data_IF_618189381090
#
_entry.id   IF_618189381090
#
_cell.length_a   1.000
_cell.length_b   1.000
_cell.length_c   1.000
_cell.angle_alpha   90.00
_cell.angle_beta   90.00
_cell.angle_gamma   90.00
#
_symmetry.space_group_name_H-M   'P 1'
#
loop_
_entity.id
_entity.type
_entity.pdbx_description
1 polymer ?
#
# COMPACT_ATOMS: atom_id res chain seq x y z
N UNK A 1 -5.17 22.68 25.23
CA UNK A 1 -5.63 23.97 23.83
C UNK A 1 -5.19 22.77 22.76
N UNK A 2 -5.95 22.93 21.42
CA UNK A 2 -5.16 22.46 20.12
C UNK A 2 -6.11 23.73 19.22
N UNK A 3 -5.20 23.78 18.31
CA UNK A 3 -5.61 25.42 16.94
C UNK A 3 -6.33 24.34 16.08
N UNK A 4 -7.27 24.93 15.47
CA UNK A 4 -8.35 24.35 14.21
C UNK A 4 -7.42 25.23 12.91
N UNK A 5 -7.09 24.78 11.95
CA UNK A 5 -6.51 25.61 10.71
C UNK A 5 -7.57 26.24 10.00
N UNK A 6 -8.65 25.19 10.04
CA UNK A 6 -10.08 26.16 9.09
C UNK A 6 -11.26 24.87 9.72
N UNK A 7 -12.20 25.33 10.29
CA UNK A 7 -13.50 24.44 10.63
C UNK A 7 -14.12 23.80 9.27
N UNK A 8 -13.96 24.85 8.14
CA UNK A 8 -14.40 24.20 7.20
C UNK A 8 -13.62 23.37 6.25
N UNK A 9 -12.10 22.51 6.97
CA UNK A 9 -11.42 21.92 6.05
C UNK A 9 -12.02 20.77 6.30
N UNK A 10 -11.85 19.40 5.38
CA UNK A 10 -12.17 17.88 5.31
C UNK A 10 -10.92 17.32 4.95
N UNK A 11 -10.31 16.46 5.81
CA UNK A 11 -10.95 15.97 7.33
C UNK A 11 -10.75 17.79 7.82
N UNK A 12 -11.78 17.93 9.10
CA UNK A 12 -11.20 18.56 10.17
C UNK A 12 -9.61 18.09 10.92
N UNK A 13 -9.40 19.05 11.15
CA UNK A 13 -7.51 19.21 11.65
C UNK A 13 -7.50 19.95 13.20
N UNK A 14 -6.92 19.05 14.11
CA UNK A 14 -6.41 19.61 14.98
C UNK A 14 -4.85 19.53 15.28
N UNK A 15 -4.59 20.39 15.68
CA UNK A 15 -3.17 20.92 16.22
C UNK A 15 -2.57 21.25 17.13
N UNK A 16 -2.05 20.46 17.86
CA UNK A 16 -1.60 20.51 18.85
C UNK A 16 0.09 20.24 19.51
N UNK A 17 0.49 21.00 20.73
CA UNK A 17 2.09 20.85 21.23
C UNK A 17 1.85 19.91 22.09
N UNK A 18 2.89 19.13 22.04
CA UNK A 18 3.15 18.62 23.69
C UNK A 18 4.68 18.46 23.79
N UNK A 19 4.75 19.03 25.43
CA UNK A 19 5.83 19.28 25.93
C UNK A 19 6.38 18.11 25.99
N UNK A 20 7.87 17.42 26.24
CA UNK A 20 8.62 16.75 27.36
C UNK A 20 8.40 15.36 26.67
N UNK A 21 7.67 15.07 25.74
CA UNK A 21 7.02 13.83 24.75
C UNK A 21 8.17 13.19 23.62
N UNK A 22 9.27 12.84 24.30
CA UNK A 22 10.01 12.45 23.08
C UNK A 22 9.16 11.31 22.17
N UNK A 23 9.48 11.00 20.62
CA UNK A 23 9.09 10.64 19.70
C UNK A 23 9.15 8.83 19.67
N UNK A 24 9.35 8.17 20.91
CA UNK A 24 9.00 7.08 21.19
C UNK A 24 7.90 6.64 22.02
N UNK A 25 7.09 8.00 22.57
CA UNK A 25 5.75 7.72 23.04
C UNK A 25 4.56 7.54 21.68
N UNK A 26 4.27 6.39 21.20
CA UNK A 26 3.35 5.87 20.60
C UNK A 26 2.14 6.25 19.63
N UNK A 27 2.33 7.81 19.49
CA UNK A 27 1.89 8.87 18.75
C UNK A 27 2.53 8.67 16.99
N UNK A 28 2.53 7.31 16.76
CA UNK A 28 2.40 6.48 15.17
C UNK A 28 1.50 6.96 14.31
N UNK A 29 1.93 7.40 12.97
CA UNK A 29 1.10 8.13 11.84
C UNK A 29 -0.29 6.85 12.16
N UNK A 30 -1.28 6.95 11.41
CA UNK A 30 -2.92 6.11 11.38
C UNK A 30 -2.52 5.51 12.57
N UNK A 31 -2.52 5.59 13.78
CA UNK A 31 -3.16 5.47 14.97
C UNK A 31 -4.40 6.09 14.75
N UNK A 32 -5.44 5.44 15.49
CA UNK A 32 -6.87 5.89 15.85
C UNK A 32 -6.51 6.78 17.42
N UNK A 33 -7.63 7.98 17.33
CA UNK A 33 -7.41 8.31 18.53
C UNK A 33 -8.47 8.95 18.69
N UNK A 34 -9.63 8.62 20.12
CA UNK A 34 -10.67 9.09 20.62
C UNK A 34 -10.09 10.43 21.10
N UNK A 35 -11.06 11.59 20.80
CA UNK A 35 -10.54 13.03 20.98
C UNK A 35 -12.38 13.64 21.17
N UNK A 36 -11.88 13.85 22.49
CA UNK A 36 -13.22 15.19 23.44
C UNK A 36 -12.94 16.19 23.25
N UNK A 37 -13.76 17.18 22.57
CA UNK A 37 -13.81 18.72 22.93
C UNK A 37 -14.37 19.04 24.34
N UNK A 38 -13.76 19.47 25.18
CA UNK A 38 -13.76 19.86 26.30
C UNK A 38 -15.66 20.74 26.41
N UNK A 39 -16.24 20.24 27.31
CA UNK A 39 -17.80 20.95 27.50
C UNK A 39 -18.41 20.60 26.62
N UNK A 40 -18.19 19.34 25.64
CA UNK A 40 -18.86 18.50 24.95
C UNK A 40 -19.12 17.30 24.97
N UNK A 41 -20.25 17.10 24.94
CA UNK A 41 -21.20 15.68 24.84
C UNK A 41 -19.81 14.93 23.26
N UNK A 42 -19.17 15.45 22.44
CA UNK A 42 -19.47 15.13 21.55
C UNK A 42 -17.84 13.78 21.05
N UNK A 43 -17.72 13.09 21.23
CA UNK A 43 -16.61 12.17 20.67
C UNK A 43 -16.40 12.11 19.38
N UNK A 44 -15.44 12.08 18.65
CA UNK A 44 -14.74 12.00 17.98
C UNK A 44 -13.29 10.92 17.83
N UNK A 45 -13.76 10.28 16.46
CA UNK A 45 -12.43 9.53 15.81
C UNK A 45 -11.83 10.09 15.05
N UNK A 46 -10.50 10.03 15.25
CA UNK A 46 -9.38 10.85 14.34
C UNK A 46 -8.13 9.95 14.49
N UNK A 47 -7.27 10.16 13.17
CA UNK A 47 -6.33 9.80 13.11
C UNK A 47 -5.14 10.75 13.08
N UNK A 48 -4.13 9.87 13.89
CA UNK A 48 -2.54 11.09 13.64
C UNK A 48 -2.03 11.03 11.90
N UNK A 49 -2.00 11.93 11.64
CA UNK A 49 -2.02 12.45 10.38
C UNK A 49 -0.51 13.09 9.80
N UNK A 50 0.04 13.47 11.23
CA UNK A 50 1.54 14.04 11.42
C UNK A 50 1.87 13.88 12.42
N UNK A 51 2.82 13.56 12.97
CA UNK A 51 4.26 13.79 14.14
C UNK A 51 5.29 14.45 13.41
N UNK A 52 5.92 15.71 14.54
CA UNK A 52 7.43 16.21 14.30
C UNK A 52 7.78 16.16 15.50
N UNK A 53 8.87 16.20 15.93
CA UNK A 53 10.01 16.29 17.12
C UNK A 53 10.88 17.25 16.44
N UNK A 54 10.32 18.70 17.20
CA UNK A 54 11.37 19.53 17.59
C UNK A 54 12.50 18.75 18.57
N UNK A 55 14.07 18.59 18.56
CA UNK A 55 14.74 18.39 19.27
C UNK A 55 15.00 19.36 19.96
N UNK A 56 15.43 21.06 19.62
CA UNK A 56 15.91 21.96 19.86
C UNK A 56 14.58 22.68 21.39
N UNK A 57 13.60 22.46 21.22
CA UNK A 57 12.66 22.96 22.40
C UNK A 57 12.25 22.03 22.92
N UNK A 58 12.38 20.74 22.57
CA UNK A 58 11.37 19.48 23.08
C UNK A 58 10.54 19.12 23.05
N UNK A 59 9.77 19.61 21.80
CA UNK A 59 8.28 19.58 21.38
C UNK A 59 7.78 18.61 20.68
N UNK A 60 7.10 17.85 20.87
CA UNK A 60 5.83 17.06 19.41
C UNK A 60 5.03 17.63 19.11
N UNK A 61 5.01 18.02 17.86
CA UNK A 61 3.82 18.36 16.87
C UNK A 61 2.92 17.24 16.29
N UNK A 62 1.74 17.73 16.83
CA UNK A 62 0.76 16.42 16.51
C UNK A 62 -0.08 16.79 15.86
N UNK A 63 -0.25 16.81 14.72
CA UNK A 63 -1.78 17.00 13.91
C UNK A 63 -2.69 15.36 13.52
N UNK A 64 -4.25 16.22 14.19
CA UNK A 64 -5.17 14.91 14.03
C UNK A 64 -6.12 15.16 12.98
N UNK A 65 -6.46 13.95 12.29
CA UNK A 65 -7.39 14.21 11.82
C UNK A 65 -8.64 13.91 11.78
N UNK A 66 -10.19 14.19 11.53
CA UNK A 66 -11.43 13.52 11.66
C UNK A 66 -11.44 12.73 10.37
N UNK A 67 -12.23 11.54 10.97
CA UNK A 67 -12.68 10.47 10.25
C UNK A 67 -13.91 11.05 9.54
N UNK A 68 -14.93 10.61 8.21
CA UNK A 68 -16.46 10.88 7.95
C UNK A 68 -17.06 10.94 9.22
N UNK A 69 -17.46 9.80 9.55
CA UNK A 69 -18.38 9.56 10.67
C UNK A 69 -18.19 10.85 11.90
N UNK A 70 -17.06 11.01 12.21
CA UNK A 70 -16.57 12.21 13.39
C UNK A 70 -16.72 13.52 13.10
N UNK A 71 -16.28 13.20 11.60
CA UNK A 71 -16.74 15.07 10.63
C UNK A 71 -17.93 16.35 11.40
N UNK A 72 -18.63 15.87 11.10
CA UNK A 72 -19.78 16.28 11.15
C UNK A 72 -20.15 16.84 12.64
N UNK A 73 -20.42 15.36 13.72
CA UNK A 73 -20.29 16.14 15.31
C UNK A 73 -18.79 17.08 15.38
N UNK A 74 -18.13 16.94 15.32
CA UNK A 74 -16.47 17.47 15.85
C UNK A 74 -16.93 19.21 15.16
N UNK A 75 -17.06 19.14 13.90
CA UNK A 75 -17.42 20.72 13.28
C UNK A 75 -18.20 21.56 14.20
N UNK A 76 -19.57 21.05 14.15
CA UNK A 76 -20.36 21.43 14.83
C UNK A 76 -19.90 21.65 16.85
N UNK A 77 -19.20 21.25 17.14
CA UNK A 77 -19.04 20.86 18.51
C UNK A 77 -17.53 22.28 18.46
N UNK A 78 -16.64 21.74 17.65
CA UNK A 78 -16.05 23.48 17.14
C UNK A 78 -16.19 24.69 17.07
N UNK A 79 -17.92 25.05 16.20
CA UNK A 79 -18.56 26.19 16.39
C UNK A 79 -18.90 26.66 17.19
N UNK A 80 -19.61 25.49 18.44
CA UNK A 80 -19.99 25.68 19.56
C UNK A 80 -18.88 26.19 20.92
N UNK A 81 -18.30 25.28 20.84
CA UNK A 81 -17.27 25.22 22.10
C UNK A 81 -15.64 26.19 21.95
N UNK A 82 -15.60 26.45 20.67
CA UNK A 82 -14.08 27.22 19.66
C UNK A 82 -14.21 28.22 20.38
N UNK A 83 -13.06 28.67 20.99
CA UNK A 83 -12.87 30.00 20.96
C UNK A 83 -12.18 30.81 19.88
N UNK A 84 -12.08 32.00 19.68
CA UNK A 84 -11.44 32.92 18.54
C UNK A 84 -10.27 33.80 19.40
N UNK A 85 -8.79 32.61 19.05
CA UNK A 85 -7.76 33.09 19.60
C UNK A 85 -7.13 34.44 19.03
N UNK A 86 -6.22 34.80 19.49
CA UNK A 86 -5.34 36.56 19.37
C UNK A 86 -5.07 36.73 17.61
N UNK A 87 -4.84 35.31 17.20
CA UNK A 87 -4.93 35.32 15.76
C UNK A 87 -6.01 35.47 14.41
N UNK A 88 -6.86 34.96 14.80
CA UNK A 88 -7.97 34.76 14.25
C UNK A 88 -8.49 32.75 13.56
N UNK A 89 -7.56 32.76 14.79
CA UNK A 89 -7.63 31.23 14.93
C UNK A 89 -8.26 30.31 15.84
N UNK A 90 -9.25 29.72 15.50
CA UNK A 90 -10.37 28.57 16.09
C UNK A 90 -9.17 28.09 17.32
N UNK A 91 -9.24 28.01 18.36
CA UNK A 91 -8.68 27.52 19.45
C UNK A 91 -10.12 26.38 20.33
N UNK A 92 -9.37 25.44 20.57
CA UNK A 92 -10.49 24.43 21.45
C UNK A 92 -9.16 23.77 22.39
N UNK A 93 -10.25 23.57 23.56
CA UNK A 93 -9.41 22.36 24.66
C UNK A 93 -10.67 21.30 24.11
N UNK A 94 -9.39 20.57 24.30
CA UNK A 94 -9.47 18.76 23.82
C UNK A 94 -8.69 17.86 24.98
N UNK A 95 -9.46 16.88 24.81
CA UNK A 95 -8.70 15.52 25.40
C UNK A 95 -8.23 14.46 24.47
N UNK A 96 -7.57 13.91 24.27
CA UNK A 96 -7.00 12.66 23.55
C UNK A 96 -6.58 11.85 24.05
N UNK A 97 -7.05 10.57 23.49
CA UNK A 97 -7.33 9.49 24.41
C UNK A 97 -6.09 8.50 22.99
N UNK A 98 -4.91 8.27 22.61
CA UNK A 98 -4.64 7.11 21.92
C UNK A 98 -5.40 5.42 22.07
N UNK A 99 -6.22 4.87 21.10
CA UNK A 99 -6.94 3.88 20.80
C UNK A 99 -5.40 2.58 20.64
N UNK A 100 -5.75 1.49 20.72
CA UNK A 100 -4.65 0.37 20.60
C UNK A 100 -4.83 0.11 18.80
N UNK A 101 -3.55 0.36 18.45
CA UNK A 101 -3.05 0.53 17.27
C UNK A 101 -3.61 -0.99 16.22
N UNK A 102 -4.26 -0.72 15.52
CA UNK A 102 -5.05 -1.64 14.69
C UNK A 102 -4.13 -2.92 14.47
N UNK A 103 -4.20 -3.94 15.03
CA UNK A 103 -3.24 -5.09 14.82
C UNK A 103 -4.09 -5.69 13.56
N UNK A 104 -4.75 -5.14 12.82
CA UNK A 104 -5.03 -5.75 11.33
C UNK A 104 -3.67 -4.91 10.52
N UNK A 105 -3.57 -5.59 9.33
CA UNK A 105 -3.05 -5.46 8.21
C UNK A 105 -4.33 -4.59 7.55
N UNK A 106 -3.97 -3.40 6.76
CA UNK A 106 -4.88 -2.76 5.88
C UNK A 106 -6.28 -3.08 5.63
N UNK A 107 -7.36 -2.79 5.48
CA UNK A 107 -8.65 -3.55 4.92
C UNK A 107 -8.22 -4.44 3.59
N UNK A 108 -7.50 -3.69 3.04
CA UNK A 108 -7.20 -4.19 1.85
C UNK A 108 -6.48 -5.47 1.50
N UNK A 109 -5.45 -5.73 2.48
CA UNK A 109 -4.90 -7.21 2.54
C UNK A 109 -6.16 -8.44 3.13
N UNK A 110 -7.35 -7.78 4.28
CA UNK A 110 -8.32 -8.55 4.24
C UNK A 110 -9.08 -9.00 2.81
N UNK A 111 -9.04 -7.66 2.25
CA UNK A 111 -9.88 -7.56 0.93
C UNK A 111 -8.71 -9.11 0.00
N UNK A 112 -7.85 -8.95 0.09
CA UNK A 112 -6.99 -9.58 -1.02
C UNK A 112 -6.68 -10.78 -0.08
N UNK A 113 -6.73 -11.43 1.04
CA UNK A 113 -6.72 -12.54 1.65
C UNK A 113 -7.92 -13.22 1.34
N UNK A 114 -9.38 -12.52 1.27
CA UNK A 114 -10.78 -12.90 1.24
C UNK A 114 -11.34 -13.11 -0.06
N UNK A 115 -10.37 -12.38 -0.95
CA UNK A 115 -10.50 -12.90 -2.95
C UNK A 115 -9.65 -14.59 -2.77
N UNK A 116 -9.15 -14.86 -2.13
CA UNK A 116 -8.74 -16.29 -2.23
C UNK A 116 -7.78 -16.14 -3.47
N UNK A 117 -7.03 -15.27 -3.14
CA UNK A 117 -5.63 -15.13 -4.74
C UNK A 117 -5.01 -16.46 -4.35
N UNK A 118 -5.21 -17.06 -3.22
CA UNK A 118 -4.23 -18.38 -2.43
C UNK A 118 -5.04 -19.08 -2.50
N UNK A 119 -6.41 -19.49 -2.67
CA UNK A 119 -7.22 -20.41 -2.73
C UNK A 119 -7.09 -21.61 -3.51
N UNK A 120 -5.98 -21.70 -4.73
CA UNK A 120 -5.99 -22.46 -5.33
C UNK A 120 -4.46 -23.18 -4.85
N UNK A 121 -3.40 -22.75 -3.35
CA UNK A 121 -3.08 -23.28 -3.32
C UNK A 121 -3.41 -24.07 -2.06
N UNK A 122 -4.94 -24.53 -2.17
CA UNK A 122 -5.42 -25.35 -1.01
C UNK A 122 -6.14 -26.59 -1.68
N UNK A 123 -6.08 -26.46 -3.03
CA UNK A 123 -7.14 -27.58 -3.87
C UNK A 123 -5.99 -29.20 -3.83
N UNK A 124 -5.36 -29.34 -3.40
CA UNK A 124 -4.24 -30.37 -3.72
C UNK A 124 -3.93 -31.15 -2.31
N UNK A 125 -4.86 -31.39 -1.53
CA UNK A 125 -4.99 -32.45 -0.31
C UNK A 125 -3.85 -33.56 -0.48
N UNK A 126 -3.44 -34.03 -1.90
CA UNK A 126 -2.46 -34.79 -1.78
C UNK A 126 -1.03 -34.74 -2.46
N UNK A 127 -0.69 -33.33 -2.32
CA UNK A 127 0.11 -32.88 -2.05
C UNK A 127 0.91 -32.07 -1.26
N UNK A 128 1.55 -32.46 -0.15
CA UNK A 128 1.61 -31.12 0.55
C UNK A 128 2.47 -29.86 -0.19
N UNK A 129 2.09 -29.27 0.28
CA UNK A 129 2.41 -27.50 -0.48
C UNK A 129 4.52 -27.35 -0.04
N UNK A 130 5.22 -27.29 -1.17
CA UNK A 130 6.55 -27.22 -0.36
C UNK A 130 7.00 -26.41 0.59
N UNK A 131 6.29 -25.27 0.46
CA UNK A 131 6.69 -24.49 1.89
C UNK A 131 6.11 -24.71 2.91
N UNK A 132 5.17 -25.99 3.23
CA UNK A 132 4.95 -26.61 4.17
C UNK A 132 6.20 -27.57 4.65
N UNK A 133 6.62 -27.86 3.69
CA UNK A 133 7.46 -29.36 3.70
C UNK A 133 8.65 -28.32 4.54
N UNK A 134 9.11 -26.96 3.92
CA UNK A 134 10.19 -26.07 4.34
C UNK A 134 10.08 -25.72 5.78
N UNK A 135 8.51 -25.18 6.18
CA UNK A 135 8.22 -24.97 6.98
C UNK A 135 8.51 -26.17 8.39
N UNK A 136 7.99 -26.76 8.16
CA UNK A 136 8.53 -28.42 8.79
C UNK A 136 9.91 -28.93 8.65
N UNK A 137 10.52 -28.88 7.83
CA UNK A 137 11.46 -28.90 7.65
C UNK A 137 13.10 -27.80 8.67
N UNK A 138 12.21 -27.01 8.76
CA UNK A 138 12.62 -25.60 9.06
C UNK A 138 12.47 -25.57 11.03
N UNK A 139 10.94 -25.84 11.71
CA UNK A 139 10.44 -25.71 12.30
C UNK A 139 10.24 -27.22 13.34
N UNK A 140 10.34 -28.04 12.61
CA UNK A 140 9.73 -29.36 13.14
C UNK A 140 11.37 -30.21 12.59
N UNK A 141 11.95 -30.76 13.82
CA UNK A 141 13.70 -31.52 13.49
C UNK A 141 13.53 -33.16 13.30
N UNK A 142 11.94 -33.50 12.80
CA UNK A 142 11.77 -34.71 12.90
C UNK A 142 11.18 -35.00 11.03
N UNK A 143 10.96 -33.55 10.25
CA UNK A 143 10.38 -33.89 9.02
C UNK A 143 11.78 -33.85 8.18
N UNK A 144 11.33 -34.77 6.93
CA UNK A 144 11.67 -35.38 6.12
C UNK A 144 11.45 -34.63 4.15
N UNK A 145 12.37 -34.01 4.04
CA UNK A 145 11.84 -33.35 2.54
C UNK A 145 11.48 -34.78 1.31
N UNK A 146 10.34 -34.98 1.11
CA UNK A 146 9.97 -36.13 -0.22
C UNK A 146 10.78 -35.77 -0.92
N UNK A 147 11.84 -36.46 -2.17
CA UNK A 147 12.31 -36.65 -3.07
C UNK A 147 11.53 -36.09 -4.62
N UNK A 148 10.10 -36.65 -5.09
CA UNK A 148 10.00 -36.53 -5.80
C UNK A 148 9.05 -35.79 -6.28
N UNK A 149 9.43 -35.02 -7.45
CA UNK A 149 8.82 -33.71 -8.14
C UNK A 149 8.90 -33.91 -9.44
N UNK A 150 7.74 -33.88 -10.10
CA UNK A 150 7.08 -33.42 -11.94
C UNK A 150 8.44 -32.37 -12.31
N UNK A 151 8.68 -32.43 -13.23
CA UNK A 151 10.26 -31.99 -14.05
C UNK A 151 9.24 -30.76 -15.17
N UNK A 152 9.16 -29.04 -14.39
CA UNK A 152 8.45 -28.19 -15.75
C UNK A 152 9.56 -28.07 -16.62
N UNK A 153 9.49 -27.43 -17.86
CA UNK A 153 10.61 -27.26 -18.84
C UNK A 153 11.50 -26.31 -18.01
N UNK A 154 12.93 -26.26 -18.79
CA UNK A 154 13.76 -25.34 -18.31
C UNK A 154 13.85 -24.50 -18.84
N UNK A 155 13.86 -23.11 -18.00
CA UNK A 155 13.65 -22.21 -18.71
C UNK A 155 15.06 -21.76 -19.65
N UNK A 156 14.93 -20.76 -20.91
CA UNK A 156 16.10 -20.90 -21.81
C UNK A 156 17.35 -19.55 -20.77
N UNK A 157 18.24 -20.15 -21.59
CA UNK A 157 19.44 -19.44 -20.44
C UNK A 157 19.78 -17.86 -21.15
N UNK A 158 18.75 -16.90 -19.98
CA UNK A 158 19.27 -15.48 -20.69
C UNK A 158 21.07 -14.95 -20.35
N UNK A 159 21.49 -15.31 -21.72
CA UNK A 159 22.62 -14.95 -21.79
C UNK A 159 23.40 -13.23 -21.63
N UNK A 160 22.47 -12.71 -22.17
CA UNK A 160 22.16 -11.01 -21.68
C UNK A 160 21.22 -10.44 -21.43
N UNK A 161 20.47 -9.31 -20.75
CA UNK A 161 19.61 -8.84 -20.38
C UNK A 161 19.96 -7.36 -20.74
N UNK A 162 19.13 -6.43 -21.68
CA UNK A 162 19.01 -5.05 -21.95
C UNK A 162 18.23 -4.50 -20.60
N UNK A 163 19.05 -4.08 -20.19
CA UNK A 163 18.79 -2.63 -18.85
C UNK A 163 19.14 -1.48 -19.49
N UNK A 164 17.72 -0.65 -19.43
CA UNK A 164 17.35 0.85 -20.03
C UNK A 164 17.82 0.11 -21.48
N UNK A 165 17.88 -0.58 -22.57
CA UNK A 165 18.56 -0.45 -23.72
C UNK A 165 20.22 -0.99 -23.40
N UNK A 166 20.93 -0.53 -22.24
CA UNK A 166 22.07 -1.53 -22.66
C UNK A 166 22.43 -2.90 -22.47
N UNK A 167 22.46 -3.94 -23.02
CA UNK A 167 23.34 -5.14 -22.62
C UNK A 167 24.11 -5.13 -21.53
N UNK A 168 23.56 -5.76 -20.59
CA UNK A 168 24.53 -6.44 -19.34
C UNK A 168 24.54 -7.91 -19.34
N UNK A 169 25.54 -8.26 -19.08
CA UNK A 169 25.96 -9.61 -18.80
C UNK A 169 25.65 -9.77 -17.20
N UNK A 170 24.72 -10.56 -16.81
CA UNK A 170 24.61 -11.11 -15.53
C UNK A 170 25.82 -11.86 -15.00
N UNK A 171 26.27 -11.73 -14.19
CA UNK A 171 27.74 -12.23 -13.94
C UNK A 171 27.30 -13.99 -13.50
N UNK A 172 27.93 -14.91 -14.57
CA UNK A 172 27.34 -16.25 -14.69
C UNK A 172 27.68 -17.07 -13.74
N UNK A 173 27.83 -16.89 -12.77
CA UNK A 173 28.75 -17.81 -11.46
C UNK A 173 26.60 -17.67 -10.01
N UNK A 174 26.12 -16.74 -10.80
CA UNK A 174 24.48 -16.61 -9.79
C UNK A 174 23.61 -17.34 -10.57
N UNK A 175 23.99 -17.43 -11.67
CA UNK A 175 22.53 -17.87 -13.17
C UNK A 175 22.39 -19.57 -13.07
N UNK A 176 23.92 -19.60 -11.97
CA UNK A 176 23.91 -21.46 -12.73
C UNK A 176 23.10 -22.72 -11.65
N UNK A 177 23.08 -21.50 -10.72
CA UNK A 177 22.64 -22.54 -9.37
C UNK A 177 20.91 -22.29 -9.99
N UNK A 178 20.07 -21.64 -10.45
CA UNK A 178 18.48 -21.93 -10.54
C UNK A 178 18.14 -23.09 -11.10
N UNK A 179 19.22 -23.85 -11.96
CA UNK A 179 18.77 -24.87 -12.83
C UNK A 179 18.11 -26.36 -11.73
N UNK A 180 18.85 -26.18 -10.74
CA UNK A 180 18.10 -27.72 -10.07
C UNK A 180 17.02 -27.46 -9.01
N UNK A 181 15.81 -28.36 -9.53
CA UNK A 181 14.66 -28.22 -8.76
C UNK A 181 14.86 -28.98 -7.49
N UNK A 182 15.92 -29.51 -6.81
CA UNK A 182 16.11 -29.74 -5.75
C UNK A 182 16.27 -28.86 -4.91
N UNK A 183 16.34 -27.70 -4.61
CA UNK A 183 16.70 -26.88 -3.98
C UNK A 183 15.71 -25.84 -4.12
N UNK A 184 14.39 -26.32 -2.97
CA UNK A 184 13.45 -25.28 -2.67
C UNK A 184 13.09 -23.77 -2.19
N UNK A 185 14.68 -23.43 -1.84
CA UNK A 185 15.07 -22.47 -1.18
C UNK A 185 16.68 -22.16 -1.78
N UNK A 186 16.56 -20.50 -2.12
CA UNK A 186 18.02 -20.21 -3.03
C UNK A 186 18.10 -18.94 -1.84
N UNK A 187 19.03 -18.84 -1.49
CA UNK A 187 19.80 -18.16 -0.68
C UNK A 187 20.93 -17.13 -1.57
N UNK A 188 20.67 -15.95 -1.93
CA UNK A 188 21.30 -15.29 -2.61
C UNK A 188 22.32 -13.98 -1.98
N UNK A 189 23.30 -14.11 -1.14
CA UNK A 189 24.14 -13.35 -0.37
C UNK A 189 25.19 -12.72 -1.46
N UNK A 190 25.30 -11.30 -0.91
CA UNK A 190 26.05 -10.60 -1.91
C UNK A 190 26.41 -9.05 -1.30
N UNK A 191 26.87 -8.29 -1.33
CA UNK A 191 27.41 -7.39 -0.85
C UNK A 191 26.62 -6.25 -1.29
N UNK A 192 27.10 -5.05 -0.81
CA UNK A 192 25.82 -3.51 -1.36
C UNK A 192 26.56 -3.35 -2.31
N UNK A 193 26.13 -2.67 -3.09
CA UNK A 193 26.06 -2.25 -4.49
C UNK A 193 26.35 -3.79 -5.70
N UNK A 194 26.63 -4.55 -5.64
CA UNK A 194 26.83 -5.65 -6.31
C UNK A 194 25.74 -6.30 -7.12
N UNK A 195 24.87 -5.48 -7.40
CA UNK A 195 23.60 -5.57 -8.37
C UNK A 195 22.70 -7.02 -7.99
N UNK A 196 22.28 -6.99 -6.19
CA UNK A 196 20.91 -7.84 -5.91
C UNK A 196 19.72 -7.53 -6.35
N UNK A 197 19.75 -6.63 -6.20
CA UNK A 197 18.08 -5.93 -6.90
C UNK A 197 17.86 -6.58 -8.60
N UNK A 198 19.15 -6.03 -9.35
CA UNK A 198 19.32 -6.32 -10.66
C UNK A 198 19.35 -7.94 -10.74
N UNK A 199 19.58 -8.72 -9.89
CA UNK A 199 19.80 -9.92 -10.52
C UNK A 199 18.17 -10.89 -9.45
N UNK A 200 17.91 -9.98 -8.88
CA UNK A 200 16.20 -10.70 -8.18
C UNK A 200 15.45 -10.58 -8.96
N UNK A 201 15.34 -9.28 -9.74
CA UNK A 201 14.32 -8.96 -10.82
C UNK A 201 14.24 -9.69 -11.81
N UNK A 202 16.03 -10.23 -12.32
CA UNK A 202 15.90 -10.79 -13.32
C UNK A 202 14.92 -12.56 -13.44
N UNK A 203 15.82 -13.12 -11.53
CA UNK A 203 15.43 -14.34 -11.27
C UNK A 203 13.33 -13.98 -11.67
N UNK A 204 13.18 -13.41 -10.90
CA UNK A 204 11.91 -13.00 -10.92
C UNK A 204 10.56 -12.70 -12.60
N UNK A 205 11.57 -12.06 -13.03
CA UNK A 205 11.00 -11.59 -14.76
C UNK A 205 11.11 -13.51 -15.72
N UNK A 206 12.40 -14.21 -15.29
CA UNK A 206 12.76 -14.92 -16.32
C UNK A 206 11.49 -16.58 -15.27
N UNK A 207 11.26 -16.47 -13.83
CA UNK A 207 10.58 -17.32 -13.69
C UNK A 207 8.51 -17.39 -14.04
N UNK A 208 8.53 -15.76 -14.20
CA UNK A 208 6.90 -15.30 -14.79
C UNK A 208 7.26 -15.83 -16.40
N UNK A 209 8.07 -15.42 -16.66
CA UNK A 209 7.92 -15.57 -18.30
C UNK A 209 7.83 -17.11 -18.70
N UNK A 210 8.72 -18.19 -17.95
CA UNK A 210 8.81 -19.91 -17.96
C UNK A 210 7.71 -20.60 -17.81
N UNK A 211 6.66 -20.13 -16.72
CA UNK A 211 5.41 -21.04 -16.34
C UNK A 211 4.15 -19.60 -15.84
N UNK A 212 3.24 -19.82 -17.25
CA UNK A 212 2.29 -18.87 -17.49
C UNK A 212 0.72 -19.42 -16.38
N UNK A 213 1.05 -20.55 -15.51
CA UNK A 213 0.61 -20.91 -14.48
C UNK A 213 0.46 -19.79 -13.04
N UNK A 214 2.10 -19.86 -13.00
CA UNK A 214 2.32 -19.59 -11.55
C UNK A 214 2.66 -17.95 -11.46
N UNK A 215 2.11 -17.25 -10.53
CA UNK A 215 2.35 -15.79 -10.18
C UNK A 215 3.62 -15.61 -8.99
N UNK A 216 4.60 -14.92 -9.41
CA UNK A 216 5.95 -14.20 -8.85
C UNK A 216 5.62 -13.61 -7.51
N UNK A 217 5.25 -13.57 -6.53
CA UNK A 217 5.38 -12.73 -5.28
C UNK A 217 6.87 -12.32 -4.77
N UNK A 218 7.23 -10.81 -4.68
CA UNK A 218 8.61 -10.24 -4.59
C UNK A 218 7.57 -9.53 -3.50
N UNK A 219 8.23 -9.34 -2.34
CA UNK A 219 8.33 -9.05 -0.81
C UNK A 219 9.52 -8.50 -0.30
N UNK A 220 10.25 -7.40 0.35
CA UNK A 220 10.70 -6.61 0.84
C UNK A 220 10.48 -5.92 2.07
N UNK A 221 11.43 -5.67 2.91
CA UNK A 221 11.20 -4.85 4.45
C UNK A 221 10.35 -3.62 4.40
N UNK A 222 10.78 -3.05 3.12
CA UNK A 222 10.73 -1.73 3.13
C UNK A 222 9.80 -1.07 1.88
N UNK A 223 8.92 -0.27 1.99
CA UNK A 223 7.69 0.10 0.97
C UNK A 223 9.47 0.11 -0.65
N UNK A 224 10.26 1.34 -0.21
CA UNK A 224 11.18 1.93 -0.84
C UNK A 224 11.95 0.91 -1.33
N UNK A 225 12.36 -0.29 -1.07
CA UNK A 225 13.05 -1.39 -1.29
C UNK A 225 12.02 -2.09 -2.33
N UNK A 226 11.05 -2.37 -1.95
CA UNK A 226 9.65 -2.83 -3.28
C UNK A 226 9.70 -1.78 -4.64
N UNK A 227 9.40 -0.75 -4.27
CA UNK A 227 9.79 0.34 -5.59
C UNK A 227 11.10 0.24 -6.61
N UNK A 228 12.25 0.10 -5.09
CA UNK A 228 13.48 0.19 -6.44
C UNK A 228 13.71 -1.15 -6.80
N UNK A 229 13.21 -2.57 -6.63
CA UNK A 229 13.06 -3.63 -7.25
C UNK A 229 11.68 -3.44 -8.42
N UNK A 230 10.63 -3.09 -7.98
CA UNK A 230 9.41 -2.61 -9.45
C UNK A 230 10.02 -1.82 -10.62
N UNK A 231 10.81 -0.74 -9.98
CA UNK A 231 11.96 0.18 -11.14
C UNK A 231 12.58 -0.56 -12.01
N UNK A 232 13.57 -1.82 -10.96
CA UNK A 232 14.52 -2.60 -11.71
C UNK A 232 13.68 -3.33 -12.78
N UNK A 233 12.78 -3.94 -12.40
CA UNK A 233 11.99 -4.87 -13.42
C UNK A 233 11.42 -4.39 -14.18
N UNK A 234 10.67 -2.95 -14.29
CA UNK A 234 10.47 -1.79 -15.12
C UNK A 234 11.87 -1.58 -16.12
N UNK A 235 12.77 -1.89 -15.91
CA UNK A 235 14.13 -1.53 -16.59
C UNK A 235 14.27 -2.30 -17.52
N UNK A 236 14.02 -3.63 -17.26
CA UNK A 236 14.31 -5.12 -18.31
C UNK A 236 13.92 -5.11 -19.54
N UNK A 237 14.15 -4.12 -20.62
CA UNK A 237 13.62 -4.38 -21.76
C UNK A 237 13.17 -5.53 -22.53
N UNK A 238 13.28 -6.67 -21.98
CA UNK A 238 13.22 -7.92 -22.46
C UNK A 238 11.81 -8.55 -22.24
N UNK A 239 11.92 -8.15 -20.67
CA UNK A 239 10.60 -8.48 -20.05
C UNK A 239 9.39 -7.33 -20.01
N UNK A 240 9.54 -6.33 -20.88
CA UNK A 240 8.33 -5.11 -20.69
C UNK A 240 6.98 -5.21 -20.53
N UNK A 241 6.57 -6.88 -21.51
CA UNK A 241 5.57 -7.04 -21.96
C UNK A 241 5.08 -8.23 -20.59
N UNK A 242 5.07 -8.28 -19.37
CA UNK A 242 4.81 -8.80 -18.28
C UNK A 242 4.49 -7.85 -17.54
N UNK A 243 2.59 -9.02 -16.83
CA UNK A 243 1.76 -7.55 -16.54
C UNK A 243 2.14 -8.02 -15.27
N UNK A 244 3.29 -6.75 -14.47
CA UNK A 244 3.49 -6.53 -13.14
C UNK A 244 2.13 -5.62 -12.20
N UNK A 245 1.91 -6.01 -11.58
CA UNK A 245 1.06 -5.65 -10.30
C UNK A 245 1.99 -4.74 -9.13
N UNK A 246 2.05 -3.74 -8.23
CA UNK A 246 2.74 -3.56 -7.01
C UNK A 246 1.39 -2.93 -5.91
N UNK A 247 1.49 -3.81 -5.00
CA UNK A 247 0.97 -3.08 -3.96
C UNK A 247 0.73 -1.83 -3.19
N UNK A 248 0.50 -1.00 -2.90
CA UNK A 248 1.06 -0.06 -2.04
C UNK A 248 -0.49 0.93 -1.14
N UNK A 249 -0.46 0.47 -0.02
CA UNK A 249 -1.21 1.05 1.05
C UNK A 249 -1.26 2.44 1.04
N UNK A 250 -2.92 3.24 1.34
CA UNK A 250 -2.97 4.51 1.12
C UNK A 250 -1.83 4.82 2.00
N UNK A 251 -1.59 4.51 3.70
CA UNK A 251 -1.00 4.58 4.45
C UNK A 251 1.09 4.94 4.03
N UNK A 252 0.77 4.37 3.78
CA UNK A 252 2.36 4.67 2.71
C UNK A 252 2.33 5.48 1.69
N UNK A 253 1.73 5.42 0.95
CA UNK A 253 1.58 6.82 -0.14
C UNK A 253 1.68 8.19 0.76
N UNK A 254 0.74 8.42 1.50
CA UNK A 254 1.31 9.36 2.85
C UNK A 254 2.17 9.45 3.57
N UNK A 255 2.86 8.27 3.22
CA UNK A 255 4.63 8.18 4.17
C UNK A 255 5.37 8.67 3.02
N UNK A 256 4.84 9.48 2.10
CA UNK A 256 5.69 9.63 0.62
C UNK A 256 6.73 8.20 0.40
N UNK A 257 6.21 7.30 0.29
CA UNK A 257 6.04 6.05 -0.31
C UNK A 257 6.35 6.32 -2.23
N UNK A 258 7.64 5.61 -2.78
CA UNK A 258 7.80 6.16 -4.41
C UNK A 258 6.58 5.51 -5.25
N UNK A 259 5.95 6.16 -5.85
CA UNK A 259 5.27 5.60 -7.10
C UNK A 259 5.54 4.85 -8.20
N UNK A 260 4.81 3.98 -8.85
CA UNK A 260 5.39 3.00 -9.61
C UNK A 260 4.34 3.75 -10.32
N UNK A 261 4.28 3.24 -12.41
CA UNK A 261 3.38 3.25 -13.07
C UNK A 261 2.39 1.83 -12.78
N UNK A 262 3.01 0.90 -12.21
CA UNK A 262 2.44 -0.87 -12.09
C UNK A 262 1.81 -0.77 -10.42
N UNK A 263 1.68 0.45 -10.27
CA UNK A 263 1.56 0.44 -8.46
C UNK A 263 0.09 0.24 -8.82
N UNK A 264 -0.93 -0.67 -7.83
CA UNK A 264 -2.47 -1.20 -8.11
C UNK A 264 -3.37 0.11 -8.47
N UNK A 265 -3.25 1.33 -7.67
CA UNK A 265 -4.33 2.09 -7.73
C UNK A 265 -3.97 3.12 -9.70
N UNK A 266 -2.59 3.40 -9.78
CA UNK A 266 -2.03 3.51 -11.08
C UNK A 266 -3.17 2.89 -11.94
N UNK A 267 -3.19 1.37 -12.21
CA UNK A 267 -3.52 0.60 -13.08
C UNK A 267 -4.85 0.43 -12.84
N UNK A 268 -5.55 0.70 -12.07
CA UNK A 268 -6.92 0.77 -11.33
C UNK A 268 -7.87 2.17 -12.01
N UNK A 269 -7.27 3.18 -12.14
CA UNK A 269 -7.52 4.64 -13.24
C UNK A 269 -7.41 4.70 -14.38
N UNK A 270 -6.28 3.75 -15.12
CA UNK A 270 -5.97 3.77 -16.08
C UNK A 270 -6.94 2.45 -16.86
N UNK A 271 -7.72 1.77 -15.98
CA UNK A 271 -8.53 0.63 -16.70
C UNK A 271 -9.19 0.78 -17.36
N UNK A 272 -10.24 1.84 -17.58
CA UNK A 272 -11.57 2.03 -18.20
C UNK A 272 -10.98 2.63 -19.93
N UNK A 273 -9.57 3.04 -19.55
CA UNK A 273 -9.25 3.98 -20.91
C UNK A 273 -8.71 2.62 -21.33
N UNK A 274 -7.36 1.99 -20.71
CA UNK A 274 -6.94 1.20 -22.02
C UNK A 274 -6.91 -0.07 -22.57
N UNK A 275 -8.23 -0.60 -21.52
CA UNK A 275 -9.13 -1.84 -21.61
C UNK A 275 -10.65 -1.27 -22.57
N UNK A 276 -10.63 -0.28 -23.08
CA UNK A 276 -12.31 0.74 -22.86
C UNK A 276 -13.09 -1.08 -24.19
N UNK A 277 -12.49 -1.41 -25.00
CA UNK A 277 -12.69 -2.50 -26.21
C UNK A 277 -13.25 -3.30 -25.81
N UNK A 278 -12.75 -3.81 -24.45
CA UNK A 278 -12.67 -5.56 -23.84
C UNK A 278 -13.92 -5.03 -22.44
N UNK A 279 -14.63 -3.99 -22.62
CA UNK A 279 -15.28 -3.38 -21.20
C UNK A 279 -17.15 -3.54 -21.64
N UNK A 280 -17.64 -3.93 -20.89
CA UNK A 280 -19.24 -4.00 -20.49
C UNK A 280 -19.13 -2.28 -20.52
N UNK A 281 -20.34 -1.71 -20.92
CA UNK A 281 -21.08 -0.59 -20.79
C UNK A 281 -20.89 -0.19 -19.32
N UNK A 282 -21.73 -1.32 -18.65
CA UNK A 282 -21.80 -1.57 -17.12
C UNK A 282 -20.17 -1.29 -16.01
N UNK A 283 -19.38 -2.05 -16.53
CA UNK A 283 -18.15 -1.86 -15.98
C UNK A 283 -17.20 -0.92 -16.25
N UNK A 284 -17.18 -0.33 -17.88
CA UNK A 284 -16.97 1.24 -17.82
C UNK A 284 -17.00 2.15 -16.76
N UNK A 285 -18.31 2.29 -16.61
CA UNK A 285 -18.98 3.07 -16.03
C UNK A 285 -18.70 2.66 -14.66
N UNK A 286 -18.38 1.59 -13.88
CA UNK A 286 -17.98 1.24 -12.41
C UNK A 286 -16.28 1.66 -12.15
N UNK A 287 -15.44 1.54 -13.49
CA UNK A 287 -14.52 1.69 -12.90
C UNK A 287 -13.61 3.42 -13.08
N UNK A 288 -15.15 4.22 -14.17
CA UNK A 288 -14.92 5.64 -14.36
C UNK A 288 -15.51 6.11 -12.70
N UNK A 289 -15.97 5.61 -12.21
CA UNK A 289 -16.66 6.03 -11.14
C UNK A 289 -15.80 6.12 -9.69
N UNK A 290 -15.06 5.06 -9.72
CA UNK A 290 -13.81 4.34 -8.97
C UNK A 290 -12.65 5.33 -9.50
N UNK A 291 -12.07 5.08 -10.65
CA UNK A 291 -11.07 6.18 -11.30
C UNK A 291 -11.69 7.86 -10.69
N UNK A 292 -12.54 8.21 -10.46
CA UNK A 292 -12.93 9.33 -10.40
C UNK A 292 -12.54 9.82 -8.56
N UNK A 293 -13.44 8.70 -7.79
CA UNK A 293 -13.65 8.65 -6.66
C UNK A 293 -12.01 8.65 -5.98
N UNK A 294 -10.98 7.84 -6.70
CA UNK A 294 -9.77 7.54 -6.62
C UNK A 294 -8.70 9.03 -6.71
N UNK A 295 -9.11 9.43 -7.41
CA UNK A 295 -8.52 11.00 -7.93
C UNK A 295 -8.89 12.12 -6.51
N UNK A 296 -9.83 11.90 -6.10
CA UNK A 296 -9.89 13.01 -5.03
C UNK A 296 -9.54 12.58 -3.58
N UNK A 297 -9.68 11.03 -3.56
CA UNK A 297 -8.83 10.47 -2.67
C UNK A 297 -7.01 11.00 -2.54
N UNK A 298 -6.60 10.62 -3.45
CA UNK A 298 -5.14 10.79 -4.00
C UNK A 298 -4.54 12.81 -3.71
N UNK A 299 -5.60 13.27 -4.16
CA UNK A 299 -5.96 14.50 -3.66
C UNK A 299 -5.44 14.95 -2.53
N UNK A 300 -6.18 14.32 -1.61
CA UNK A 300 -6.09 14.62 -0.26
C UNK A 300 -4.63 13.87 0.12
N UNK A 301 -4.45 12.93 0.23
CA UNK A 301 -2.99 12.29 0.20
C UNK A 301 -1.85 12.93 -0.45
N UNK A 302 -1.31 13.58 -1.45
CA UNK A 302 -0.56 13.97 -2.20
C UNK A 302 -0.54 15.68 -1.87
N UNK A 303 -1.87 16.02 -1.73
CA UNK A 303 -2.05 17.79 -1.61
C UNK A 303 -2.88 17.92 -0.45
N UNK A 304 -2.28 17.63 1.02
CA UNK A 304 -3.26 17.68 2.00
C UNK A 304 -3.95 19.44 1.82
N UNK A 305 -2.87 20.08 1.68
CA UNK A 305 -3.47 21.68 1.88
C UNK A 305 -4.49 21.99 1.19
N UNK A 306 -4.82 21.57 0.32
CA UNK A 306 -5.69 21.98 -1.10
C UNK A 306 -7.20 21.36 -0.07
N UNK A 307 -7.08 20.24 0.78
CA UNK A 307 -8.32 20.08 1.84
C UNK A 307 -9.04 20.97 2.36
N UNK A 308 -7.79 22.16 2.69
CA UNK A 308 -8.69 22.64 3.52
C UNK A 308 -9.53 24.24 3.20
N UNK A 309 -9.51 24.23 1.89
CA UNK A 309 -10.08 25.21 0.99
C UNK A 309 -11.25 25.09 0.21
N UNK A 310 -11.68 23.72 0.69
CA UNK A 310 -13.08 22.91 -0.07
C UNK A 310 -14.17 23.62 -0.38
N UNK A 311 -15.00 23.69 -1.48
CA UNK A 311 -16.32 24.23 -1.12
C UNK A 311 -17.01 23.30 -0.71
N UNK A 312 -17.99 23.31 -0.10
CA UNK A 312 -19.30 22.48 0.74
C UNK A 312 -19.24 21.26 -0.56
N UNK A 313 -20.21 21.47 -2.06
CA UNK A 313 -20.12 20.92 -2.83
C UNK A 313 -19.01 20.02 -3.06
N UNK A 314 -17.18 20.39 -3.79
CA UNK A 314 -16.25 19.39 -3.14
C UNK A 314 -16.34 18.85 -2.11
N UNK A 315 -16.32 19.14 -0.87
CA UNK A 315 -16.46 18.38 0.38
C UNK A 315 -17.43 17.51 0.50
N UNK A 316 -18.84 17.45 0.03
CA UNK A 316 -19.61 16.23 -0.02
C UNK A 316 -19.32 15.12 -1.39
N UNK A 317 -18.40 15.35 -2.33
CA UNK A 317 -17.94 14.70 -3.46
C UNK A 317 -17.26 14.00 -2.80
N UNK A 318 -15.97 14.70 -1.68
CA UNK A 318 -15.13 13.76 -1.56
C UNK A 318 -15.58 12.91 0.14
N UNK A 319 -16.32 13.15 0.62
CA UNK A 319 -17.18 12.21 1.25
C UNK A 319 -17.98 11.39 0.93
N UNK A 320 -18.72 11.46 -0.17
CA UNK A 320 -19.48 10.65 -1.04
C UNK A 320 -17.79 9.38 -1.52
N UNK A 321 -17.13 10.00 -2.40
CA UNK A 321 -16.14 8.96 -2.65
C UNK A 321 -14.97 8.10 -1.53
N UNK A 322 -14.87 8.97 -0.46
CA UNK A 322 -14.25 7.94 0.55
C UNK A 322 -15.57 6.51 1.30
N UNK A 323 -16.60 7.05 1.31
CA UNK A 323 -17.70 6.09 1.40
C UNK A 323 -17.79 5.08 0.24
N UNK A 324 -17.85 5.43 -0.88
CA UNK A 324 -18.23 4.33 -1.81
C UNK A 324 -17.18 3.99 -2.78
N UNK A 325 -16.23 4.42 -2.63
CA UNK A 325 -14.72 4.39 -3.30
C UNK A 325 -14.07 2.60 -2.88
N UNK A 326 -14.07 2.09 -1.49
CA UNK A 326 -13.49 0.90 -1.62
C UNK A 326 -14.74 -0.20 -1.83
N UNK A 327 -16.14 -0.24 -2.38
CA UNK A 327 -16.64 -1.12 -3.20
C UNK A 327 -16.44 -1.19 -4.60
N UNK A 328 -16.68 0.33 -5.29
CA UNK A 328 -15.69 0.20 -6.40
C UNK A 328 -14.60 -0.26 -6.71
N UNK A 329 -13.48 -0.44 -5.70
CA UNK A 329 -12.28 -0.54 -6.05
C UNK A 329 -12.34 -2.02 -5.91
N UNK A 330 -12.90 -2.70 -5.22
CA UNK A 330 -13.18 -3.89 -4.93
C UNK A 330 -13.71 -4.91 -6.50
N UNK A 331 -14.84 -4.06 -7.07
CA UNK A 331 -14.96 -4.67 -8.23
C UNK A 331 -13.92 -4.13 -9.51
N UNK A 332 -13.53 -3.13 -9.14
CA UNK A 332 -12.25 -2.60 -9.94
C UNK A 332 -11.15 -3.70 -10.31
N UNK A 333 -10.83 -4.18 -9.15
CA UNK A 333 -9.70 -5.40 -8.87
C UNK A 333 -9.87 -6.59 -9.46
N UNK A 334 -11.20 -7.07 -9.62
CA UNK A 334 -12.06 -8.03 -10.46
C UNK A 334 -12.38 -7.93 -11.45
N UNK A 335 -12.52 -6.89 -12.24
CA UNK A 335 -12.26 -6.24 -13.59
C UNK A 335 -10.76 -6.55 -14.33
N UNK A 336 -9.99 -6.26 -13.21
CA UNK A 336 -8.36 -5.83 -13.72
C UNK A 336 -8.02 -7.02 -13.46
N UNK A 337 -8.21 -8.40 -12.44
CA UNK A 337 -7.98 -9.52 -12.88
C UNK A 337 -8.35 -10.36 -14.16
N UNK A 338 -9.12 -10.23 -14.25
CA UNK A 338 -10.30 -10.64 -15.48
C UNK A 338 -9.00 -10.27 -17.28
N UNK A 339 -8.86 -8.57 -17.01
CA UNK A 339 -8.53 -8.24 -18.07
C UNK A 339 -7.00 -7.83 -18.47
N UNK A 340 -6.01 -8.04 -17.11
CA UNK A 340 -4.42 -8.11 -16.80
C UNK A 340 -4.37 -8.68 -15.71
N UNK A 341 -4.55 -9.67 -15.62
CA UNK A 341 -3.66 -11.15 -14.55
C UNK A 341 -2.31 -10.62 -14.35
N UNK A 342 -2.04 -10.59 -13.24
CA UNK A 342 -0.62 -10.23 -13.00
C UNK A 342 0.36 -11.12 -12.50
N UNK A 343 1.48 -11.07 -13.51
CA UNK A 343 2.04 -12.15 -13.39
C UNK A 343 3.42 -12.32 -12.45
N UNK A 344 3.99 -11.02 -11.51
CA UNK A 344 4.20 -10.68 -10.83
C UNK A 344 3.70 -9.54 -9.89
N UNK A 345 3.71 -10.06 -8.51
CA UNK A 345 3.02 -9.45 -7.76
C UNK A 345 3.69 -8.60 -6.56
#
# INVERSE_FOLDING_TARGET
MATVPSPHAHPIRLRFELEGITSKTRWNLQRPTDVWILDSEVVGRLTISRTSFDFARRITDVELHSTINSHRPLRRAIQEFGQTGPDDRTQVDICVRLATLPTGADPVFALLAEHQIFAGLDEDVHTPWRTNQILDAVYDPEAHLASSLPALPPPPPVLSVRVHGDLRHPCAGHTSGLRNRQNPVLAIQAAFGTGKTVVGALIAATLAEADEEHVVVDAATTNAAVAQFTETLLSLSDFQHLPILRFVADSALREGTPVTPVDLHTILRRLARDYQAQLRDYEAKALTKDARGRELIETSIFHPERTLTLSEAERDKYVIAERENPLATEKAVGIMFRLRPPRIV
#
